data_IF_850271633235
#
_entry.id   IF_850271633235
#
_cell.length_a   1.000
_cell.length_b   1.000
_cell.length_c   1.000
_cell.angle_alpha   90.00
_cell.angle_beta   90.00
_cell.angle_gamma   90.00
#
_symmetry.space_group_name_H-M   'P 1'
#
loop_
_entity.id
_entity.type
_entity.pdbx_description
1 polymer ?
#
# COMPACT_ATOMS: atom_id res chain seq x y z
N UNK A 1 38.21 -7.69 9.97
CA UNK A 1 37.39 -8.60 9.24
C UNK A 1 36.34 -8.40 9.72
N UNK A 2 35.35 -8.03 8.48
CA UNK A 2 33.88 -7.24 9.26
C UNK A 2 33.07 -9.22 9.46
N UNK A 3 32.71 -9.08 10.72
CA UNK A 3 31.74 -10.48 10.76
C UNK A 3 30.38 -10.02 10.65
N UNK A 4 30.32 -10.84 8.80
CA UNK A 4 28.85 -10.91 8.91
C UNK A 4 27.80 -11.17 10.02
N UNK A 5 27.48 -10.05 10.64
CA UNK A 5 25.99 -10.57 11.47
C UNK A 5 24.71 -11.56 10.60
N UNK A 6 25.14 -12.98 10.54
CA UNK A 6 23.97 -13.78 10.40
C UNK A 6 22.58 -12.93 10.54
N UNK A 7 21.26 -13.00 9.65
CA UNK A 7 19.95 -12.81 10.28
C UNK A 7 19.38 -13.22 11.70
N UNK A 8 19.57 -14.04 11.95
CA UNK A 8 19.56 -14.71 13.26
C UNK A 8 19.99 -13.36 14.23
N UNK A 9 18.58 -13.34 14.84
CA UNK A 9 18.31 -12.30 16.30
C UNK A 9 18.11 -10.68 15.89
N UNK A 10 17.91 -10.06 14.82
CA UNK A 10 17.90 -8.96 15.32
C UNK A 10 16.76 -8.35 16.51
N UNK A 11 17.10 -7.77 17.35
CA UNK A 11 16.00 -8.01 18.54
C UNK A 11 14.97 -7.09 18.41
N UNK A 12 13.60 -7.77 18.76
CA UNK A 12 12.68 -7.05 18.63
C UNK A 12 12.00 -6.13 19.51
N UNK A 13 10.86 -5.74 19.17
CA UNK A 13 10.13 -4.72 20.52
C UNK A 13 9.09 -4.60 19.82
N UNK A 14 8.05 -4.29 21.17
CA UNK A 14 6.54 -4.04 21.11
C UNK A 14 6.28 -2.19 20.78
N UNK A 15 5.72 -1.84 19.72
CA UNK A 15 4.97 -0.63 19.87
C UNK A 15 3.52 -0.40 19.46
N UNK A 16 2.90 0.43 19.87
CA UNK A 16 1.27 0.43 19.93
C UNK A 16 0.78 -0.71 19.29
N UNK A 17 1.15 -1.68 20.02
CA UNK A 17 0.68 -3.19 20.15
C UNK A 17 0.85 -4.20 19.26
N UNK A 18 1.66 -3.76 18.22
CA UNK A 18 2.41 -4.69 16.89
C UNK A 18 4.17 -4.96 17.57
N UNK A 19 4.81 -6.13 16.94
CA UNK A 19 6.10 -6.40 17.46
C UNK A 19 6.79 -5.79 15.92
N UNK A 20 7.57 -5.44 16.20
CA UNK A 20 8.50 -4.79 15.04
C UNK A 20 9.86 -5.40 15.34
N UNK A 21 10.36 -5.64 14.25
CA UNK A 21 12.22 -6.44 13.84
C UNK A 21 12.69 -5.54 13.07
N UNK A 22 14.04 -4.99 14.32
CA UNK A 22 14.58 -3.46 13.66
C UNK A 22 15.04 -2.75 14.63
N UNK A 23 15.44 -1.46 14.23
CA UNK A 23 15.83 -0.33 15.37
C UNK A 23 14.69 0.48 15.22
N UNK A 24 14.54 1.04 16.78
CA UNK A 24 13.47 2.08 17.03
C UNK A 24 13.33 2.93 15.92
N UNK A 25 14.30 3.65 15.81
CA UNK A 25 14.85 5.28 14.97
C UNK A 25 14.51 4.27 13.45
N UNK A 26 14.58 3.26 12.94
CA UNK A 26 14.39 2.65 12.03
C UNK A 26 12.64 2.65 11.52
N UNK A 27 12.02 2.63 12.92
CA UNK A 27 10.21 2.33 12.92
C UNK A 27 9.97 3.60 12.54
N UNK A 28 10.63 4.61 12.95
CA UNK A 28 10.12 6.17 13.18
C UNK A 28 10.77 6.75 11.76
N UNK A 29 11.40 6.35 11.33
CA UNK A 29 11.37 6.85 9.63
C UNK A 29 10.57 6.26 8.89
N UNK A 30 10.03 5.04 9.07
CA UNK A 30 9.06 4.46 8.25
C UNK A 30 8.00 4.94 8.49
N UNK A 31 7.41 5.35 9.53
CA UNK A 31 6.28 5.97 10.51
C UNK A 31 6.23 7.15 9.76
N UNK A 32 7.32 7.89 9.51
CA UNK A 32 6.99 9.50 9.35
C UNK A 32 7.32 9.72 7.54
N UNK A 33 7.54 8.45 6.95
CA UNK A 33 7.72 7.91 5.42
C UNK A 33 6.17 8.04 5.18
N UNK A 34 5.46 7.00 5.66
CA UNK A 34 4.00 6.78 5.73
C UNK A 34 3.36 7.53 5.32
N UNK A 35 3.66 8.46 6.84
CA UNK A 35 2.48 9.49 7.20
C UNK A 35 2.77 10.72 5.80
N UNK A 36 4.02 10.99 5.55
CA UNK A 36 3.91 11.84 4.48
C UNK A 36 3.33 11.93 3.07
N UNK A 37 3.95 10.63 2.90
CA UNK A 37 3.17 9.87 1.52
C UNK A 37 1.72 9.71 1.33
N UNK A 38 0.88 8.97 2.48
CA UNK A 38 -0.36 9.07 2.91
C UNK A 38 -0.73 10.92 2.70
N UNK A 39 -0.27 11.59 3.41
CA UNK A 39 -0.90 12.95 3.56
C UNK A 39 -0.84 13.78 2.11
N UNK A 40 0.12 13.52 1.26
CA UNK A 40 0.38 13.76 -0.19
C UNK A 40 -0.71 13.45 -0.93
N UNK A 41 -0.93 11.77 -0.88
CA UNK A 41 -2.20 11.42 -1.62
C UNK A 41 -3.69 12.04 -1.23
N UNK A 42 -3.72 12.70 0.05
CA UNK A 42 -5.25 12.63 0.60
C UNK A 42 -5.47 14.25 0.39
N UNK A 43 -4.09 15.17 -0.01
CA UNK A 43 -4.33 16.57 -0.14
C UNK A 43 -4.63 16.33 -1.90
N UNK A 44 -3.97 15.49 -2.62
CA UNK A 44 -4.35 14.76 -4.04
C UNK A 44 -6.08 14.45 -3.99
N UNK A 45 -6.68 14.49 -3.17
CA UNK A 45 -8.43 14.19 -3.44
C UNK A 45 -8.49 12.46 -2.62
N UNK A 46 -7.49 12.02 -2.84
CA UNK A 46 -7.31 10.22 -2.28
C UNK A 46 -7.26 9.52 -0.98
N UNK A 47 -8.25 8.29 -0.59
CA UNK A 47 -8.64 8.03 0.80
C UNK A 47 -7.42 6.91 1.08
N UNK A 48 -6.30 7.40 1.92
CA UNK A 48 -5.58 6.63 2.59
C UNK A 48 -5.48 5.68 3.84
N UNK A 49 -5.17 3.93 3.42
CA UNK A 49 -5.45 3.33 4.55
C UNK A 49 -3.64 3.06 4.68
N UNK A 50 -3.01 2.69 5.76
CA UNK A 50 -1.92 2.67 6.16
C UNK A 50 -1.78 2.37 7.65
N UNK A 51 -0.80 1.37 7.85
CA UNK A 51 -0.49 1.30 9.35
C UNK A 51 1.20 1.52 9.64
N UNK A 52 1.51 2.25 10.97
CA UNK A 52 2.71 2.87 10.77
C UNK A 52 3.53 1.86 11.34
N UNK A 53 3.51 0.91 11.95
CA UNK A 53 4.11 -0.58 12.16
C UNK A 53 3.64 -1.78 11.20
N UNK A 54 2.85 -1.60 10.18
CA UNK A 54 2.70 -2.39 8.88
C UNK A 54 4.02 -2.59 8.12
N UNK A 55 4.34 -3.85 7.34
CA UNK A 55 5.16 -4.35 6.72
C UNK A 55 5.24 -3.47 5.66
N UNK A 56 5.32 -2.20 5.29
CA UNK A 56 5.60 -0.97 4.30
C UNK A 56 4.28 -1.23 3.05
N UNK A 57 2.93 -1.40 3.89
CA UNK A 57 2.06 -1.07 2.91
C UNK A 57 1.68 -0.32 3.17
N UNK A 58 0.66 0.32 2.07
CA UNK A 58 -0.35 1.62 1.58
C UNK A 58 -1.62 0.86 1.14
N UNK A 59 -2.64 1.45 1.45
CA UNK A 59 -3.78 1.15 -0.08
C UNK A 59 -4.33 2.40 0.00
N UNK A 60 -4.24 2.47 -0.86
CA UNK A 60 -4.89 4.28 -1.50
C UNK A 60 -5.95 3.51 -2.53
N UNK A 61 -7.31 4.38 -2.04
CA UNK A 61 -8.78 4.65 -2.93
C UNK A 61 -8.64 5.90 -3.10
N UNK A 62 -10.00 5.49 -4.56
CA UNK A 62 -10.11 6.60 -5.40
C UNK A 62 -11.25 7.42 -3.98
N UNK A 63 -10.75 8.79 -4.57
CA UNK A 63 -12.05 9.51 -3.76
C UNK A 63 -13.64 9.19 -3.92
N UNK A 64 -14.34 8.93 -4.96
CA UNK A 64 -15.53 8.71 -5.17
C UNK A 64 -16.14 7.42 -6.12
N UNK A 65 -16.70 7.04 -5.31
CA UNK A 65 -17.54 5.98 -6.11
C UNK A 65 -19.01 6.78 -6.89
N UNK A 66 -19.26 6.87 -8.17
CA UNK A 66 -20.23 7.19 -8.71
C UNK A 66 -21.42 6.80 -8.08
N UNK A 67 -21.71 5.38 -7.96
CA UNK A 67 -23.13 5.44 -7.13
C UNK A 67 -23.02 3.73 -5.94
N UNK A 68 -23.57 3.94 -4.48
CA UNK A 68 -23.40 2.41 -4.21
C UNK A 68 -22.54 1.62 -4.57
N UNK A 69 -23.34 0.98 -5.98
CA UNK A 69 -23.09 -0.19 -6.83
C UNK A 69 -21.88 -0.09 -7.58
N UNK A 70 -21.32 1.43 -7.68
CA UNK A 70 -20.03 1.08 -8.36
C UNK A 70 -18.70 0.30 -8.04
N UNK A 71 -18.22 0.07 -8.35
CA UNK A 71 -16.36 -0.35 -8.39
C UNK A 71 -16.03 0.49 -7.36
N UNK A 72 -15.18 -0.18 -6.59
CA UNK A 72 -13.98 0.70 -5.64
C UNK A 72 -12.57 0.51 -6.26
N UNK A 73 -12.07 1.54 -6.42
CA UNK A 73 -10.30 0.72 -7.13
C UNK A 73 -9.85 1.50 -5.76
N UNK A 74 -8.53 -0.07 -5.54
CA UNK A 74 -7.80 0.80 -4.73
C UNK A 74 -6.56 0.25 -5.54
N UNK A 75 -5.62 0.75 -5.22
CA UNK A 75 -3.73 0.55 -5.32
C UNK A 75 -3.63 0.14 -3.84
N UNK A 76 -2.94 -1.48 -3.63
CA UNK A 76 -2.12 -2.19 -2.93
C UNK A 76 -0.82 -2.22 -3.25
N UNK A 77 0.03 -1.01 -1.74
CA UNK A 77 1.74 -0.46 -2.50
C UNK A 77 1.95 -0.97 -1.37
N UNK A 78 3.61 -1.83 -1.45
CA UNK A 78 4.30 -1.97 -0.38
C UNK A 78 5.78 -1.32 -1.01
N UNK A 79 6.49 -0.23 -0.08
CA UNK A 79 7.33 0.69 -0.40
C UNK A 79 8.32 -0.72 0.51
N UNK A 80 9.95 -0.52 -0.59
CA UNK A 80 11.35 -0.82 -0.27
C UNK A 80 12.27 0.64 -0.05
N UNK A 81 13.18 0.40 0.77
CA UNK A 81 13.50 1.67 1.30
C UNK A 81 15.03 1.46 1.99
N UNK A 82 15.80 1.55 2.68
CA UNK A 82 17.25 2.10 3.17
C UNK A 82 16.89 2.93 4.62
N UNK A 83 16.34 2.26 5.73
CA UNK A 83 16.28 3.28 6.86
C UNK A 83 17.90 3.71 7.07
N UNK A 84 17.63 5.60 7.29
CA UNK A 84 18.64 5.85 7.89
C UNK A 84 18.26 7.47 9.22
N UNK A 85 19.10 7.49 9.52
CA UNK A 85 18.78 8.67 10.29
C UNK A 85 18.02 10.19 10.06
N UNK A 86 18.48 10.22 8.66
CA UNK A 86 17.82 11.19 7.72
C UNK A 86 16.27 11.09 6.91
N UNK A 87 15.78 9.49 7.67
CA UNK A 87 14.67 9.03 7.08
C UNK A 87 14.90 7.40 6.11
N UNK A 88 14.03 7.55 4.98
CA UNK A 88 14.21 5.89 3.73
C UNK A 88 14.32 6.85 3.13
N UNK A 89 15.73 6.05 2.83
CA UNK A 89 16.67 6.57 1.43
C UNK A 89 16.60 5.67 -0.01
N UNK A 90 16.34 5.70 -0.85
CA UNK A 90 15.98 5.17 -1.85
C UNK A 90 14.61 4.61 -1.83
N UNK A 91 13.61 4.77 -1.52
CA UNK A 91 12.12 4.04 -0.85
C UNK A 91 11.70 4.00 -2.76
N UNK A 92 11.53 3.07 -2.95
CA UNK A 92 10.75 2.50 -4.67
C UNK A 92 9.53 1.85 -3.86
N UNK A 93 8.42 1.63 -4.91
CA UNK A 93 7.51 0.55 -5.54
C UNK A 93 8.44 -0.87 -5.17
N UNK A 94 7.97 -1.75 -4.18
CA UNK A 94 8.68 -3.30 -4.69
C UNK A 94 7.12 -3.66 -5.04
N UNK A 95 5.80 -3.67 -4.47
CA UNK A 95 4.98 -4.38 -4.96
C UNK A 95 3.87 -3.28 -5.51
N UNK A 96 3.05 -3.74 -6.42
CA UNK A 96 1.74 -2.73 -6.55
C UNK A 96 0.77 -3.80 -7.31
N UNK A 97 -0.23 -3.36 -6.51
CA UNK A 97 -1.43 -3.99 -7.33
C UNK A 97 -2.72 -2.66 -7.28
N UNK A 98 -3.45 -2.83 -8.26
CA UNK A 98 -4.25 -2.03 -8.96
C UNK A 98 -5.89 -3.50 -8.54
N UNK A 99 -6.72 -3.32 -7.57
CA UNK A 99 -7.76 -4.20 -7.31
C UNK A 99 -8.62 -3.38 -8.21
N UNK A 100 -9.81 -3.94 -8.51
CA UNK A 100 -11.23 -3.46 -8.32
C UNK A 100 -12.35 -4.32 -7.71
N UNK A 101 -12.54 -3.75 -6.05
CA UNK A 101 -14.19 -4.47 -5.72
C UNK A 101 -15.45 -4.10 -6.03
N UNK A 102 -16.03 -5.02 -6.39
CA UNK A 102 -17.75 -4.66 -6.82
C UNK A 102 -18.42 -5.30 -5.08
N UNK A 103 -19.20 -4.53 -4.98
CA UNK A 103 -19.82 -5.06 -3.93
C UNK A 103 -21.43 -4.83 -4.64
N UNK A 104 -22.37 -5.66 -3.93
CA UNK A 104 -23.83 -5.76 -4.58
C UNK A 104 -24.25 -5.74 -2.93
N UNK A 105 -25.12 -4.19 -3.21
CA UNK A 105 -25.34 -3.97 -1.72
C UNK A 105 -26.58 -4.87 -1.70
N UNK A 106 -27.39 -4.90 -2.60
CA UNK A 106 -29.17 -5.85 -2.25
C UNK A 106 -27.65 -7.57 -1.27
N UNK A 107 -27.15 -7.81 -2.07
CA UNK A 107 -26.69 -9.27 -1.40
C UNK A 107 -25.75 -9.32 -0.69
N UNK A 108 -25.31 -8.20 0.05
CA UNK A 108 -24.41 -7.36 0.90
C UNK A 108 -25.59 -7.49 2.13
N UNK A 109 -26.46 -7.36 2.05
CA UNK A 109 -27.57 -7.22 3.34
C UNK A 109 -27.90 -8.63 3.79
N UNK A 110 -28.00 -9.44 2.38
CA UNK A 110 -28.41 -10.71 2.90
C UNK A 110 -27.74 -11.91 2.97
N UNK A 111 -26.27 -11.54 2.56
CA UNK A 111 -25.24 -12.66 2.73
C UNK A 111 -23.93 -11.70 3.21
N UNK A 112 -23.65 -11.59 4.40
CA UNK A 112 -21.98 -10.61 4.53
C UNK A 112 -21.01 -11.77 3.68
N UNK A 113 -20.31 -11.53 2.46
CA UNK A 113 -19.24 -12.28 1.80
C UNK A 113 -19.60 -11.54 0.37
N UNK A 114 -20.32 -11.39 -0.23
CA UNK A 114 -20.61 -11.34 -1.83
C UNK A 114 -19.44 -10.58 -2.46
N UNK A 115 -18.68 -10.36 -2.46
CA UNK A 115 -17.23 -9.52 -2.90
C UNK A 115 -17.02 -10.33 -3.93
N UNK A 116 -16.63 -8.93 -4.55
CA UNK A 116 -15.59 -9.56 -6.16
C UNK A 116 -14.90 -8.85 -6.33
N UNK A 117 -13.70 -9.31 -5.72
CA UNK A 117 -12.82 -8.74 -5.58
C UNK A 117 -11.68 -9.17 -7.34
N UNK A 118 -11.42 -8.10 -8.02
CA UNK A 118 -10.47 -8.63 -9.43
C UNK A 118 -9.19 -7.80 -9.76
N UNK A 119 -8.45 -8.55 -9.51
CA UNK A 119 -6.75 -7.62 -9.77
C UNK A 119 -7.07 -6.80 -11.48
N UNK A 120 -6.84 -6.12 -11.54
CA UNK A 120 -6.77 -4.86 -12.82
C UNK A 120 -4.90 -4.78 -13.54
N UNK A 121 -3.95 -4.62 -12.23
CA UNK A 121 -2.79 -4.24 -12.14
C UNK A 121 -2.08 -5.16 -11.66
N UNK A 122 -0.88 -5.98 -11.55
CA UNK A 122 0.17 -6.64 -10.50
C UNK A 122 1.65 -6.37 -10.95
N UNK A 123 2.42 -5.92 -9.80
CA UNK A 123 3.81 -5.90 -10.37
C UNK A 123 4.50 -7.15 -9.58
N UNK A 124 3.88 -7.84 -8.84
CA UNK A 124 5.24 -8.18 -7.45
C UNK A 124 5.26 -9.79 -8.21
N UNK A 125 5.02 -9.95 -9.24
CA UNK A 125 4.67 -11.70 -9.01
C UNK A 125 5.01 -12.45 -10.50
N UNK A 126 5.74 -11.63 -11.81
CA UNK A 126 6.24 -12.55 -12.79
C UNK A 126 5.14 -13.22 -13.56
N UNK A 127 3.88 -12.57 -13.65
CA UNK A 127 2.50 -12.84 -14.74
C UNK A 127 2.08 -11.10 -14.57
N UNK A 128 2.36 -11.01 -16.19
CA UNK A 128 1.60 -9.91 -16.90
C UNK A 128 0.37 -9.80 -17.11
N UNK A 129 0.06 -9.63 -15.72
CA UNK A 129 -1.47 -8.78 -15.41
C UNK A 129 -1.79 -7.24 -15.54
N UNK A 130 -1.60 -6.72 -16.98
CA UNK A 130 -2.17 -5.12 -17.24
C UNK A 130 -3.50 -5.19 -18.27
N UNK A 131 -4.57 -5.11 -17.17
CA UNK A 131 -5.62 -4.54 -17.88
C UNK A 131 -6.35 -2.90 -17.52
N UNK A 132 -4.55 -2.41 -17.59
CA UNK A 132 -5.33 -0.66 -17.31
C UNK A 132 -5.60 -0.10 -18.10
N UNK A 133 -5.97 -0.64 -19.52
CA UNK A 133 -6.11 0.27 -21.03
C UNK A 133 -7.86 0.06 -21.11
N UNK A 134 -8.40 -0.87 -20.24
CA UNK A 134 -9.61 -0.80 -20.03
C UNK A 134 -10.28 0.18 -19.35
N UNK A 135 -9.32 0.85 -18.04
CA UNK A 135 -9.99 1.44 -17.12
C UNK A 135 -9.54 2.61 -16.70
N UNK A 136 -9.98 3.59 -17.62
CA UNK A 136 -9.36 4.67 -17.42
C UNK A 136 -9.20 5.21 -15.74
N UNK A 137 -10.01 4.88 -14.93
CA UNK A 137 -9.50 5.64 -13.40
C UNK A 137 -8.75 4.53 -12.66
N UNK A 138 -8.50 3.35 -12.79
CA UNK A 138 -7.51 2.70 -12.81
C UNK A 138 -5.94 3.02 -13.08
N UNK A 139 -5.93 3.22 -14.38
CA UNK A 139 -4.90 4.19 -14.95
C UNK A 139 -4.37 5.46 -14.29
N UNK A 140 -5.01 6.40 -14.00
CA UNK A 140 -5.31 7.27 -13.35
C UNK A 140 -4.45 7.05 -11.50
N UNK A 141 -5.40 6.24 -10.85
CA UNK A 141 -4.82 5.51 -10.12
C UNK A 141 -2.99 5.23 -10.13
N UNK A 142 -2.72 4.39 -10.74
CA UNK A 142 -1.80 3.71 -11.23
C UNK A 142 -0.80 4.96 -11.21
N UNK A 143 -1.00 5.95 -12.28
CA UNK A 143 0.09 6.88 -12.37
C UNK A 143 0.24 8.11 -11.35
N UNK A 144 -0.52 8.11 -10.51
CA UNK A 144 -0.67 8.94 -9.02
C UNK A 144 0.16 8.29 -8.08
N UNK A 145 -0.01 6.69 -8.42
CA UNK A 145 0.59 5.94 -7.41
C UNK A 145 2.54 6.14 -7.77
N UNK A 146 2.36 5.97 -9.36
CA UNK A 146 4.18 5.74 -9.29
C UNK A 146 4.58 7.69 -9.37
N UNK A 147 3.98 8.29 -9.18
CA UNK A 147 4.56 9.91 -9.60
C UNK A 147 4.98 9.91 -7.48
N UNK A 148 4.13 9.68 -6.79
CA UNK A 148 4.09 10.26 -5.69
C UNK A 148 5.23 8.56 -5.15
N UNK A 149 5.70 7.64 -5.28
CA UNK A 149 6.26 6.79 -4.88
C UNK A 149 7.47 6.42 -5.24
N UNK A 150 8.07 6.45 -6.63
CA UNK A 150 9.10 6.38 -6.98
C UNK A 150 10.20 8.00 -6.86
#
# INVERSE_FOLDING_TARGET
>A
MLESMTDEQKPGFYDEGMWWIGAREELDAWKKYKQRKALAFVERGYSVSWYPDGDNWMTIYLPERLHARAPELSAEVKVYGRPSEHGIYGGMVSKLAILERRTDPLKQVSSPGDEDVRTLYNYDRGLDFDRLNGHPAAMRLFYAVLDELN
#
